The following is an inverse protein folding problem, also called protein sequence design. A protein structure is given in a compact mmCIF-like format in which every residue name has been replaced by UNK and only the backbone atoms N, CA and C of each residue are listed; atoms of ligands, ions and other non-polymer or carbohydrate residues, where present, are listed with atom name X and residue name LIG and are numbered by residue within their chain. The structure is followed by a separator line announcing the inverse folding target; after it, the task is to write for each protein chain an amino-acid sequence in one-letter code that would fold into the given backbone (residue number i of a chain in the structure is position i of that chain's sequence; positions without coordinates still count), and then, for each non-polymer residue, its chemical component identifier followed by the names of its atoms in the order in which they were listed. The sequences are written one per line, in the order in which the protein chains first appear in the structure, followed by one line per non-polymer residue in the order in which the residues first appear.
data_IF_496962327024
#
_entry.id   IF_496962327024
#
_cell.length_a   1.000
_cell.length_b   1.000
_cell.length_c   1.000
_cell.angle_alpha   90.00
_cell.angle_beta   90.00
_cell.angle_gamma   90.00
#
_symmetry.space_group_name_H-M   'P 1'
#
loop_
_entity.id
_entity.type
_entity.pdbx_description
1 polymer ?
#
# COMPACT_ATOMS: atom_id res chain seq x y z
N UNK A 1 -14.22 3.63 53.05
CA UNK A 1 -14.09 4.08 52.04
C UNK A 1 -12.62 4.95 51.49
N UNK A 2 -11.87 4.79 52.22
CA UNK A 2 -10.38 5.09 51.58
C UNK A 2 -9.90 4.42 51.19
N UNK A 3 -10.31 3.47 50.75
CA UNK A 3 -9.76 1.90 49.76
C UNK A 3 -10.42 1.85 48.59
N UNK A 4 -11.57 2.69 48.42
CA UNK A 4 -12.27 2.56 47.13
C UNK A 4 -11.81 3.38 45.87
N UNK A 5 -11.03 4.67 46.62
CA UNK A 5 -10.39 5.35 45.46
C UNK A 5 -9.44 4.73 44.79
N UNK A 6 -8.42 3.89 46.01
CA UNK A 6 -7.15 3.67 44.94
C UNK A 6 -7.76 2.26 43.80
N UNK A 7 -8.71 1.64 44.27
CA UNK A 7 -8.80 0.60 43.22
C UNK A 7 -10.06 0.85 42.06
N UNK A 8 -10.75 1.36 42.38
CA UNK A 8 -11.52 2.66 40.91
C UNK A 8 -10.11 3.29 40.27
N UNK A 9 -9.24 4.11 40.61
CA UNK A 9 -8.08 4.45 39.58
C UNK A 9 -7.82 3.18 39.14
N UNK A 10 -6.97 1.94 39.97
CA UNK A 10 -6.75 1.25 39.02
C UNK A 10 -7.56 0.15 37.81
N UNK A 11 -9.17 0.04 38.55
CA UNK A 11 -9.81 -0.26 37.54
C UNK A 11 -10.11 0.57 36.07
N UNK A 12 -9.75 2.03 36.35
CA UNK A 12 -9.93 2.81 34.71
C UNK A 12 -8.90 2.78 34.22
N UNK A 13 -7.76 2.75 34.98
CA UNK A 13 -6.28 2.74 34.35
C UNK A 13 -6.00 1.06 33.75
N UNK A 14 -6.37 0.38 33.83
CA UNK A 14 -6.57 -1.13 33.53
C UNK A 14 -7.50 -0.54 31.81
N UNK A 15 -9.06 -0.19 32.35
CA UNK A 15 -9.70 -0.42 31.11
C UNK A 15 -8.77 0.42 29.95
N UNK A 16 -8.06 1.71 30.64
CA UNK A 16 -7.82 2.58 29.57
C UNK A 16 -6.61 1.50 28.50
N UNK A 17 -5.87 1.11 29.17
CA UNK A 17 -4.42 -0.05 29.17
C UNK A 17 -5.12 -0.70 28.07
N UNK A 18 -6.28 -2.14 28.69
CA UNK A 18 -7.19 -2.50 27.59
C UNK A 18 -7.68 -2.09 26.54
N UNK A 19 -8.29 -1.18 26.43
CA UNK A 19 -8.95 -0.14 25.45
C UNK A 19 -7.86 0.40 24.11
N UNK A 20 -6.87 0.73 24.92
CA UNK A 20 -5.72 1.09 24.12
C UNK A 20 -5.13 0.13 23.04
N UNK A 21 -4.90 -1.05 23.58
CA UNK A 21 -4.40 -2.10 23.34
C UNK A 21 -5.16 -2.86 21.81
N UNK A 22 -6.69 -2.88 22.42
CA UNK A 22 -7.05 -3.10 21.46
C UNK A 22 -7.17 -2.36 19.50
N UNK A 23 -7.41 -1.14 20.32
CA UNK A 23 -7.38 -0.15 19.45
C UNK A 23 -5.81 -0.04 18.80
N UNK A 24 -5.25 -0.37 19.02
CA UNK A 24 -3.31 -0.66 18.74
C UNK A 24 -3.75 -1.84 17.70
N UNK A 25 -4.24 -3.50 18.53
CA UNK A 25 -4.51 -4.58 17.40
C UNK A 25 -5.48 -4.11 16.24
N UNK A 26 -6.54 -3.54 16.59
CA UNK A 26 -7.38 -3.47 15.44
C UNK A 26 -6.29 -2.44 13.94
N UNK A 27 -5.52 -1.29 14.69
CA UNK A 27 -4.86 -0.91 14.18
C UNK A 27 -3.80 -1.64 13.08
N UNK A 28 -3.60 -2.78 13.88
CA UNK A 28 -1.99 -3.24 13.19
C UNK A 28 -2.44 -4.97 12.91
N UNK A 29 -3.69 -4.97 12.80
CA UNK A 29 -3.98 -6.56 12.54
C UNK A 29 -4.02 -6.44 11.26
N UNK A 30 -3.53 -7.12 10.82
CA UNK A 30 -3.14 -7.67 8.99
C UNK A 30 -4.42 -8.25 8.72
N UNK A 31 -5.64 -8.15 7.43
CA UNK A 31 -6.56 -8.70 7.40
C UNK A 31 -6.67 -9.20 6.13
N UNK A 32 -5.04 -9.56 5.09
CA UNK A 32 -5.19 -10.29 3.69
C UNK A 32 -5.73 -9.44 3.08
N UNK A 33 -5.58 -9.70 1.87
CA UNK A 33 -6.37 -9.52 0.79
C UNK A 33 -7.77 -10.07 0.49
N UNK A 34 -8.60 -9.33 -0.14
CA UNK A 34 -10.00 -9.62 -0.52
C UNK A 34 -9.68 -11.31 -1.56
N UNK A 35 -10.61 -12.11 -1.86
CA UNK A 35 -9.91 -13.35 -2.10
C UNK A 35 -9.67 -13.38 -3.64
N UNK A 36 -9.40 -14.58 -4.00
CA UNK A 36 -8.56 -14.77 -4.96
C UNK A 36 -9.30 -14.50 -6.59
N UNK A 37 -10.40 -13.84 -6.63
CA UNK A 37 -10.77 -13.46 -7.78
C UNK A 37 -10.63 -11.91 -7.98
N UNK A 38 -10.49 -11.54 -6.44
CA UNK A 38 -10.74 -9.82 -6.51
C UNK A 38 -9.08 -9.49 -7.23
N UNK A 39 -8.85 -8.02 -7.28
CA UNK A 39 -7.93 -7.41 -8.16
C UNK A 39 -7.47 -5.87 -7.82
N UNK A 40 -6.53 -5.50 -7.97
CA UNK A 40 -6.06 -4.07 -7.51
C UNK A 40 -5.99 -3.36 -9.00
N UNK A 41 -6.62 -2.44 -9.19
CA UNK A 41 -5.77 -1.92 -10.61
C UNK A 41 -5.19 -0.64 -10.21
N UNK A 42 -3.81 0.01 -10.44
CA UNK A 42 -3.28 0.97 -10.83
C UNK A 42 -3.41 1.70 -11.53
N UNK A 43 -3.35 2.92 -11.72
CA UNK A 43 -2.77 3.87 -12.48
C UNK A 43 -1.86 4.73 -12.21
N UNK A 44 -0.56 4.68 -13.04
CA UNK A 44 0.14 5.58 -12.36
C UNK A 44 0.93 6.37 -13.57
N UNK A 45 1.61 7.44 -13.65
CA UNK A 45 2.41 8.11 -14.30
C UNK A 45 3.93 7.95 -13.92
N UNK A 46 4.83 7.67 -15.00
CA UNK A 46 6.14 8.25 -14.96
C UNK A 46 6.45 9.62 -15.21
N UNK A 47 7.74 9.95 -14.53
CA UNK A 47 8.63 10.94 -15.00
C UNK A 47 10.14 10.87 -14.69
N UNK A 48 10.85 10.93 -15.86
CA UNK A 48 11.86 10.35 -15.65
C UNK A 48 13.28 11.93 -15.72
N UNK A 49 14.13 12.25 -15.71
CA UNK A 49 15.21 13.43 -15.97
C UNK A 49 16.52 12.29 -16.59
N UNK A 50 16.57 11.97 -17.81
CA UNK A 50 17.35 11.55 -18.13
C UNK A 50 17.47 10.11 -18.62
N UNK A 51 16.60 9.29 -18.18
CA UNK A 51 16.65 8.10 -18.19
C UNK A 51 17.43 7.35 -19.44
N UNK A 52 16.67 7.78 -20.60
CA UNK A 52 17.86 7.83 -21.95
C UNK A 52 17.14 5.82 -22.11
N UNK A 53 16.23 4.93 -21.88
CA UNK A 53 15.99 3.94 -21.88
C UNK A 53 14.76 3.63 -22.74
N UNK A 54 13.89 4.92 -23.14
CA UNK A 54 12.64 4.87 -23.08
C UNK A 54 11.29 4.82 -21.69
N UNK A 55 10.14 5.30 -21.75
CA UNK A 55 8.98 5.67 -21.19
C UNK A 55 8.36 4.08 -20.60
N UNK A 56 8.40 2.90 -21.51
CA UNK A 56 8.05 1.72 -21.20
C UNK A 56 8.87 1.26 -20.23
N UNK A 57 10.40 0.74 -20.24
CA UNK A 57 11.26 0.29 -19.40
C UNK A 57 11.27 1.29 -18.47
N UNK A 58 11.18 2.51 -18.52
CA UNK A 58 11.42 3.33 -17.41
C UNK A 58 9.87 3.14 -16.10
N UNK A 59 8.84 2.70 -16.55
CA UNK A 59 7.48 2.31 -15.96
C UNK A 59 7.71 0.98 -15.56
N UNK A 60 8.19 0.06 -16.40
CA UNK A 60 8.40 -1.44 -15.80
C UNK A 60 8.98 -1.41 -14.87
N UNK A 61 10.29 -0.56 -14.79
CA UNK A 61 11.49 -0.68 -14.09
C UNK A 61 11.17 -0.62 -12.73
N UNK A 62 10.29 0.67 -12.31
CA UNK A 62 9.72 1.81 -11.24
C UNK A 62 8.45 0.58 -10.50
N UNK A 63 7.88 0.27 -11.68
CA UNK A 63 6.84 -1.24 -11.43
C UNK A 63 7.58 -2.50 -10.97
N UNK A 64 8.62 -3.18 -11.17
CA UNK A 64 8.99 -4.43 -10.56
C UNK A 64 9.83 -3.66 -9.10
N UNK A 65 10.38 -2.75 -9.24
CA UNK A 65 10.96 -2.32 -7.90
C UNK A 65 9.98 -2.01 -6.55
N UNK A 66 9.18 -1.64 -6.86
CA UNK A 66 8.15 -1.37 -6.18
C UNK A 66 7.00 -2.49 -5.78
N UNK A 67 6.91 -3.54 -6.58
CA UNK A 67 6.57 -5.32 -6.21
C UNK A 67 7.23 -5.35 -5.44
N UNK A 68 8.65 -6.09 -6.09
CA UNK A 68 9.77 -6.53 -5.07
C UNK A 68 9.42 -5.80 -3.53
N UNK A 69 10.01 -4.46 -3.24
CA UNK A 69 9.63 -3.93 -2.03
C UNK A 69 7.97 -4.22 -1.05
N UNK A 70 7.33 -4.23 -1.42
CA UNK A 70 5.97 -4.40 -1.19
C UNK A 70 5.90 -6.21 -0.48
N UNK A 71 6.86 -7.17 -1.63
CA UNK A 71 7.34 -8.23 -1.21
C UNK A 71 5.89 -9.37 -2.23
N UNK A 72 5.18 -8.78 -2.91
CA UNK A 72 4.11 -9.10 -3.88
C UNK A 72 4.30 -9.78 -4.97
N UNK A 73 3.51 -11.37 -5.42
CA UNK A 73 3.70 -12.01 -6.38
C UNK A 73 1.74 -12.17 -7.19
N UNK A 74 1.91 -12.25 -8.22
CA UNK A 74 0.36 -12.34 -9.37
C UNK A 74 0.53 -10.72 -9.99
N UNK A 75 1.24 -9.87 -9.91
CA UNK A 75 1.01 -8.84 -10.94
C UNK A 75 1.42 -8.66 -12.59
N UNK A 76 0.58 -8.10 -13.15
CA UNK A 76 0.56 -7.91 -14.65
C UNK A 76 1.65 -7.22 -14.82
N UNK A 77 2.64 -7.02 -16.12
CA UNK A 77 3.05 -5.89 -16.30
C UNK A 77 2.23 -4.01 -17.21
N UNK A 78 3.07 -3.46 -16.63
CA UNK A 78 2.37 -2.49 -16.86
C UNK A 78 2.03 -2.39 -18.20
N UNK A 79 0.71 -1.86 -18.91
CA UNK A 79 0.54 -1.52 -19.64
C UNK A 79 0.41 -0.04 -19.83
N UNK A 80 0.44 0.82 -21.34
CA UNK A 80 0.35 2.52 -21.80
C UNK A 80 -0.98 1.77 -21.61
N UNK A 81 -1.29 3.25 -20.74
CA UNK A 81 -2.88 3.99 -20.71
C UNK A 81 -3.07 5.50 -21.55
N UNK A 82 -1.56 6.00 -21.37
CA UNK A 82 -1.74 7.42 -22.09
C UNK A 82 -0.44 7.62 -22.53
N UNK A 83 -0.53 8.95 -22.45
CA UNK A 83 1.24 9.85 -22.38
C UNK A 83 2.00 9.58 -20.90
N UNK A 84 2.70 8.68 -20.63
CA UNK A 84 3.86 8.20 -19.56
C UNK A 84 2.43 7.99 -18.54
N UNK A 85 1.52 7.09 -19.10
CA UNK A 85 0.74 6.54 -18.03
C UNK A 85 0.66 5.53 -18.42
N UNK A 86 0.47 4.35 -16.97
CA UNK A 86 0.48 2.92 -17.19
C UNK A 86 -0.15 2.68 -16.16
N UNK A 87 -1.32 1.66 -16.84
CA UNK A 87 -2.36 0.60 -15.98
C UNK A 87 -1.70 -1.00 -15.53
N UNK A 88 -0.85 -1.48 -14.24
CA UNK A 88 -0.98 -2.58 -13.93
C UNK A 88 -2.49 -3.24 -13.04
N UNK A 89 -2.08 -4.31 -12.60
CA UNK A 89 -3.22 -5.24 -11.96
C UNK A 89 -2.36 -5.85 -11.32
N UNK A 90 -3.12 -6.04 -10.03
CA UNK A 90 -2.37 -7.09 -9.08
C UNK A 90 -3.76 -8.68 -8.63
N UNK A 91 -3.15 -9.56 -8.86
CA UNK A 91 -4.26 -10.81 -8.11
C UNK A 91 -3.98 -11.50 -6.79
N UNK A 92 -4.37 -11.79 -5.90
CA UNK A 92 -5.32 -11.48 -5.45
C UNK A 92 -5.50 -9.51 -5.15
N UNK A 93 -6.33 -8.99 -5.04
CA UNK A 93 -6.35 -7.64 -4.05
C UNK A 93 -5.64 -7.41 -3.44
N UNK A 94 -5.21 -6.20 -3.56
CA UNK A 94 -4.03 -5.81 -2.29
C UNK A 94 -5.21 -5.47 -0.63
N UNK A 95 -4.28 -5.78 0.13
CA UNK A 95 -5.09 -5.35 1.44
C UNK A 95 -4.53 -4.02 1.62
N UNK A 96 -5.52 -3.04 2.51
CA UNK A 96 -5.11 -1.30 2.61
C UNK A 96 -3.83 -1.20 3.27
N UNK A 97 -3.06 -2.11 4.15
CA UNK A 97 -1.88 -1.55 4.28
C UNK A 97 -0.67 -1.99 3.15
N UNK A 98 -0.83 -2.88 2.34
CA UNK A 98 0.12 -3.17 1.33
C UNK A 98 -0.24 -2.80 0.21
N UNK A 99 -1.83 -1.46 -0.10
CA UNK A 99 -2.04 -0.55 -0.99
C UNK A 99 -1.29 0.99 -0.42
N UNK A 100 -1.21 0.65 0.50
CA UNK A 100 -0.57 2.34 1.54
C UNK A 100 1.29 1.98 0.87
N UNK A 101 1.67 1.10 1.09
CA UNK A 101 2.84 0.73 0.91
C UNK A 101 3.67 1.14 -0.35
N UNK A 102 2.34 0.44 -1.44
CA UNK A 102 2.67 0.35 -3.00
C UNK A 102 2.63 1.99 -3.56
N UNK A 103 1.72 2.34 -2.80
CA UNK A 103 1.56 3.53 -3.21
C UNK A 103 2.71 4.78 -3.06
N UNK A 104 3.43 4.74 -1.40
CA UNK A 104 4.46 5.01 -0.99
C UNK A 104 5.85 4.91 -1.79
N UNK A 105 5.86 3.67 -2.12
CA UNK A 105 6.60 3.38 -2.72
C UNK A 105 6.89 4.19 -4.49
N UNK A 106 5.55 3.87 -5.06
CA UNK A 106 5.54 4.77 -6.57
C UNK A 106 5.78 6.35 -6.32
N UNK A 107 5.06 6.83 -5.16
CA UNK A 107 5.16 8.28 -5.40
C UNK A 107 6.31 8.87 -4.64
N UNK A 108 7.24 8.06 -3.66
CA UNK A 108 8.63 8.65 -3.00
C UNK A 108 10.11 8.30 -3.91
N UNK A 109 9.48 6.75 -4.02
CA UNK A 109 10.99 6.45 -4.38
C UNK A 109 11.32 6.58 -5.88
N UNK A 110 12.50 7.36 -5.90
CA UNK A 110 13.41 7.63 -7.28
C UNK A 110 14.04 6.03 -7.95
N UNK A 111 13.57 5.86 -8.31
CA UNK A 111 15.04 4.57 -9.49
C UNK A 111 15.20 4.77 -10.27
N UNK A 112 16.86 5.67 -10.52
CA UNK A 112 17.59 5.80 -11.78
C UNK A 112 17.17 7.13 -12.81
N UNK A 113 16.61 8.28 -11.70
CA UNK A 113 15.79 9.43 -12.43
C UNK A 113 14.52 9.46 -12.16
N UNK A 114 13.86 8.39 -12.05
CA UNK A 114 12.56 7.88 -12.43
C UNK A 114 12.20 8.25 -11.47
N UNK A 115 10.87 8.56 -11.34
CA UNK A 115 9.61 9.39 -10.24
C UNK A 115 8.56 8.56 -10.83
N UNK A 116 7.47 8.05 -9.79
CA UNK A 116 6.26 8.04 -10.20
C UNK A 116 5.36 8.92 -9.64
N UNK A 117 4.15 8.91 -9.88
CA UNK A 117 2.78 8.98 -9.28
C UNK A 117 1.49 8.61 -9.49
N UNK A 118 0.86 8.14 -8.34
CA UNK A 118 -0.18 7.17 -8.79
C UNK A 118 -1.29 7.84 -8.87
N UNK A 119 -2.17 7.99 -9.98
CA UNK A 119 -3.08 8.64 -10.16
C UNK A 119 -4.45 7.97 -9.98
N UNK A 120 -4.61 6.94 -9.70
CA UNK A 120 -5.62 6.03 -9.01
C UNK A 120 -5.45 4.39 -9.01
N UNK A 121 -6.01 4.21 -7.73
CA UNK A 121 -6.11 3.25 -7.36
C UNK A 121 -7.01 2.29 -6.68
N UNK A 122 -8.09 1.25 -7.18
CA UNK A 122 -9.19 0.65 -6.92
C UNK A 122 -8.89 -1.06 -6.69
N UNK A 123 -9.83 -1.06 -5.80
CA UNK A 123 -9.95 -2.82 -5.63
C UNK A 123 -11.68 -3.29 -6.00
N UNK A 124 -11.42 -4.22 -6.89
CA UNK A 124 -12.72 -4.62 -6.65
C UNK A 124 -12.60 -6.58 -7.22
N UNK A 125 -14.03 -7.16 -7.89
CA UNK A 125 -13.81 -8.02 -8.29
C UNK A 125 -13.34 -7.88 -9.86
N UNK A 126 -12.89 -8.82 -10.33
CA UNK A 126 -12.44 -8.99 -11.63
C UNK A 126 -12.97 -8.70 -12.80
#
# INVERSE_FOLDING_TARGET
MRALRPLVVLVVAVAVVLGGVHLLREATEYHGGAGVEAQTTVLFSIKDNGFGHGDDFAATALWQTCIATIGWTGEDEPVAAGERTYRAVLRPSLPDDTRRRLRGCLEDLVVNHIKGNVVSMHSGAA
#
